data_IF_426038733825
#
_entry.id   IF_426038733825
#
_cell.length_a   1.000
_cell.length_b   1.000
_cell.length_c   1.000
_cell.angle_alpha   90.00
_cell.angle_beta   90.00
_cell.angle_gamma   90.00
#
_symmetry.space_group_name_H-M   'P 1'
#
loop_
_entity.id
_entity.type
_entity.pdbx_description
1 polymer ?
#
# COMPACT_ATOMS: atom_id res chain seq x y z
N UNK A 1 -46.71 55.71 83.84
CA UNK A 1 -44.90 55.78 83.72
C UNK A 1 -43.82 54.68 83.72
N UNK A 2 -44.25 53.51 84.42
CA UNK A 2 -43.32 52.53 84.05
C UNK A 2 -44.05 51.19 82.80
N UNK A 3 -45.25 51.57 82.49
CA UNK A 3 -45.85 50.88 81.31
C UNK A 3 -44.74 51.33 79.90
N UNK A 4 -44.47 52.81 79.88
CA UNK A 4 -43.98 53.52 78.47
C UNK A 4 -42.55 52.95 78.38
N UNK A 5 -41.47 52.62 79.76
CA UNK A 5 -40.44 51.75 80.08
C UNK A 5 -40.50 50.83 79.04
N UNK A 6 -41.56 49.73 79.79
CA UNK A 6 -41.56 48.52 79.17
C UNK A 6 -41.58 48.61 77.79
N UNK A 7 -42.85 49.25 77.22
CA UNK A 7 -42.53 49.17 75.51
C UNK A 7 -41.73 49.85 74.92
N UNK A 8 -40.52 50.88 75.34
CA UNK A 8 -39.68 51.37 75.05
C UNK A 8 -38.17 50.28 74.79
N UNK A 9 -38.67 49.27 76.03
CA UNK A 9 -37.51 48.51 75.91
C UNK A 9 -38.00 47.27 75.05
N UNK A 10 -39.73 46.83 74.75
CA UNK A 10 -39.62 45.57 73.60
C UNK A 10 -39.41 45.87 71.82
N UNK A 11 -40.01 47.20 72.01
CA UNK A 11 -39.03 47.98 70.68
C UNK A 11 -37.09 48.16 70.58
N UNK A 12 -36.80 48.18 71.27
CA UNK A 12 -35.60 48.23 70.93
C UNK A 12 -35.07 46.91 70.83
N UNK A 13 -35.42 45.84 71.69
CA UNK A 13 -35.35 44.44 71.69
C UNK A 13 -35.69 44.05 69.87
N UNK A 14 -36.66 44.68 69.47
CA UNK A 14 -37.12 44.27 68.15
C UNK A 14 -36.40 44.69 66.78
N UNK A 15 -35.78 45.78 67.39
CA UNK A 15 -34.72 46.32 66.77
C UNK A 15 -33.56 45.73 65.78
N UNK A 16 -33.10 46.03 67.44
CA UNK A 16 -31.86 44.97 67.74
C UNK A 16 -31.96 43.39 66.67
N UNK A 17 -32.90 42.24 66.96
CA UNK A 17 -33.28 41.39 66.33
C UNK A 17 -33.43 41.43 65.46
N UNK A 18 -34.18 42.58 64.30
CA UNK A 18 -34.08 42.80 63.27
C UNK A 18 -33.01 42.63 62.42
N UNK A 19 -32.04 44.03 62.87
CA UNK A 19 -30.46 44.39 62.59
C UNK A 19 -30.08 42.75 62.78
N UNK A 20 -29.58 42.07 63.73
CA UNK A 20 -29.46 40.60 63.55
C UNK A 20 -29.29 39.89 62.39
N UNK A 21 -30.75 39.50 62.13
CA UNK A 21 -31.50 38.67 61.40
C UNK A 21 -30.87 39.14 59.99
N UNK A 22 -31.06 40.51 59.73
CA UNK A 22 -30.38 41.22 58.30
C UNK A 22 -29.20 41.26 58.23
N UNK A 23 -28.06 41.43 59.05
CA UNK A 23 -26.82 40.92 58.73
C UNK A 23 -26.65 39.38 58.56
N UNK A 24 -27.23 38.39 59.30
CA UNK A 24 -27.15 37.13 59.01
C UNK A 24 -27.51 36.51 57.54
N UNK A 25 -28.50 37.25 57.32
CA UNK A 25 -28.90 36.97 55.73
C UNK A 25 -28.21 37.31 54.79
N UNK A 26 -27.98 38.81 55.19
CA UNK A 26 -26.56 39.54 53.76
C UNK A 26 -25.31 38.48 54.21
N UNK A 27 -24.75 38.41 55.04
CA UNK A 27 -23.62 37.37 55.25
C UNK A 27 -23.76 35.64 54.75
N UNK A 28 -24.60 34.98 55.00
CA UNK A 28 -25.08 34.16 54.12
C UNK A 28 -25.51 34.18 52.80
N UNK A 29 -26.44 35.26 52.15
CA UNK A 29 -26.25 35.49 51.09
C UNK A 29 -24.94 35.89 50.04
N UNK A 30 -24.23 36.76 50.53
CA UNK A 30 -23.02 36.89 49.92
C UNK A 30 -21.93 35.30 50.20
N UNK A 31 -21.93 34.49 50.97
CA UNK A 31 -21.36 33.58 50.95
C UNK A 31 -21.65 32.40 49.99
N UNK A 32 -22.79 32.13 49.67
CA UNK A 32 -23.32 31.43 48.16
C UNK A 32 -23.26 32.06 47.50
N UNK A 33 -23.25 33.57 47.24
CA UNK A 33 -22.95 33.97 45.93
C UNK A 33 -20.79 33.64 45.97
N UNK A 34 -20.14 34.16 46.58
CA UNK A 34 -18.92 33.62 46.37
C UNK A 34 -18.80 32.34 45.82
N UNK A 35 -19.15 31.38 46.78
CA UNK A 35 -19.08 29.76 46.64
C UNK A 35 -19.63 29.05 44.91
N UNK A 36 -20.54 30.27 44.57
CA UNK A 36 -21.33 29.99 43.29
C UNK A 36 -20.50 30.55 42.47
N UNK A 37 -19.38 31.21 42.46
CA UNK A 37 -18.30 32.33 41.64
C UNK A 37 -17.50 30.96 41.53
N UNK A 38 -16.68 30.66 42.55
CA UNK A 38 -15.59 29.96 42.61
C UNK A 38 -15.90 28.07 41.78
N UNK A 39 -17.36 27.92 42.01
CA UNK A 39 -17.80 27.03 41.50
C UNK A 39 -17.90 27.07 39.57
N UNK A 40 -18.24 27.68 39.12
CA UNK A 40 -18.07 28.16 38.42
C UNK A 40 -16.82 28.72 37.54
N UNK A 41 -16.38 29.22 37.98
CA UNK A 41 -14.52 29.20 37.71
C UNK A 41 -13.79 27.92 37.76
N UNK A 42 -13.95 27.06 38.44
CA UNK A 42 -13.77 25.75 38.47
C UNK A 42 -14.23 25.03 37.29
N UNK A 43 -15.63 24.72 37.10
CA UNK A 43 -16.02 24.25 35.68
C UNK A 43 -15.41 25.07 34.60
N UNK A 44 -15.40 26.43 34.47
CA UNK A 44 -14.81 26.85 33.28
C UNK A 44 -13.37 26.28 33.28
N UNK A 45 -12.84 26.11 33.82
CA UNK A 45 -11.42 25.62 33.77
C UNK A 45 -11.23 24.26 33.54
N UNK A 46 -12.22 23.20 33.84
CA UNK A 46 -12.61 21.77 33.42
C UNK A 46 -13.08 21.50 32.02
N UNK A 47 -13.85 22.73 31.83
CA UNK A 47 -14.35 23.16 30.32
C UNK A 47 -13.42 23.12 29.30
N UNK A 48 -12.23 24.09 29.71
CA UNK A 48 -11.32 24.58 28.67
C UNK A 48 -10.05 23.51 28.29
N UNK A 49 -10.14 22.30 29.40
CA UNK A 49 -9.09 21.27 29.67
C UNK A 49 -10.10 20.19 28.59
N UNK A 50 -11.30 19.78 28.68
CA UNK A 50 -12.07 18.87 28.21
C UNK A 50 -12.09 19.59 26.14
N UNK A 51 -12.27 21.05 26.15
CA UNK A 51 -12.29 21.65 24.95
C UNK A 51 -10.92 20.73 24.33
N UNK A 52 -9.78 21.38 24.72
CA UNK A 52 -8.44 20.73 24.24
C UNK A 52 -8.04 19.41 24.02
N UNK A 53 -8.36 18.09 25.03
CA UNK A 53 -8.84 17.10 24.91
C UNK A 53 -9.71 16.43 23.85
N UNK A 54 -11.03 17.32 23.67
CA UNK A 54 -11.75 17.27 22.32
C UNK A 54 -10.69 17.01 21.12
N UNK A 55 -10.29 18.31 21.15
CA UNK A 55 -9.36 18.57 19.53
C UNK A 55 -8.50 17.26 19.48
N UNK A 56 -7.86 17.25 20.51
CA UNK A 56 -6.32 16.22 20.19
C UNK A 56 -7.38 14.71 20.07
N UNK A 57 -8.02 14.22 20.43
CA UNK A 57 -9.19 13.11 20.27
C UNK A 57 -9.58 13.08 18.85
N UNK A 58 -10.08 14.23 18.38
CA UNK A 58 -10.56 14.03 17.05
C UNK A 58 -9.27 13.88 15.79
N UNK A 59 -7.89 14.89 16.10
CA UNK A 59 -7.06 14.52 15.68
C UNK A 59 -6.15 13.10 15.22
N UNK A 60 -6.26 12.33 16.71
CA UNK A 60 -5.87 11.20 16.79
C UNK A 60 -6.80 10.18 16.22
N UNK A 61 -7.97 10.92 16.43
CA UNK A 61 -8.89 9.21 15.21
C UNK A 61 -8.87 9.69 13.91
N UNK A 62 -8.78 11.01 13.47
CA UNK A 62 -8.59 11.38 11.98
C UNK A 62 -6.96 10.85 11.53
N UNK A 63 -5.72 10.81 12.34
CA UNK A 63 -4.66 10.76 11.82
C UNK A 63 -4.86 8.78 11.99
N UNK A 64 -5.52 7.86 12.71
CA UNK A 64 -5.46 6.65 12.70
C UNK A 64 -6.41 5.86 11.26
N UNK A 65 -7.22 7.09 10.81
CA UNK A 65 -7.92 6.65 9.78
C UNK A 65 -7.21 6.81 8.54
N UNK A 66 -6.55 7.89 8.53
CA UNK A 66 -5.77 8.37 7.85
C UNK A 66 -4.53 7.01 7.15
N UNK A 67 -4.00 6.70 8.41
CA UNK A 67 -2.55 5.92 8.57
C UNK A 67 -3.28 4.31 7.71
N UNK A 68 -4.83 3.95 8.46
CA UNK A 68 -5.28 2.95 8.07
C UNK A 68 -5.28 2.77 6.26
N UNK A 69 -6.17 3.58 5.96
CA UNK A 69 -6.18 3.60 4.31
C UNK A 69 -4.82 3.87 3.87
N UNK A 70 -3.44 4.51 4.45
CA UNK A 70 -2.83 4.45 3.93
C UNK A 70 -2.04 3.19 3.86
N UNK A 71 -2.06 2.09 5.23
CA UNK A 71 -1.55 0.71 4.75
C UNK A 71 -2.21 -0.34 3.96
N UNK A 72 -3.85 -0.14 4.03
CA UNK A 72 -4.38 -0.79 3.27
C UNK A 72 -4.39 -0.62 1.56
N UNK A 73 -4.21 0.74 1.16
CA UNK A 73 -4.09 0.69 -0.15
C UNK A 73 -2.35 0.19 -0.27
N UNK A 74 -1.03 -0.07 0.05
CA UNK A 74 -0.35 -0.95 -0.03
C UNK A 74 -0.05 -2.46 0.06
N UNK A 75 -0.82 -2.53 0.95
CA UNK A 75 -0.93 -3.81 1.18
C UNK A 75 -1.67 -4.79 -0.17
N UNK A 76 -2.40 -4.40 -0.89
CA UNK A 76 -3.29 -4.99 -1.84
C UNK A 76 -2.68 -4.67 -3.37
N UNK A 77 -1.00 -4.23 -3.35
CA UNK A 77 0.00 -4.58 -4.56
C UNK A 77 0.07 -5.92 -4.86
N UNK A 78 0.18 -6.58 -5.69
CA UNK A 78 0.92 -7.36 -5.98
C UNK A 78 1.96 -7.36 -6.54
N UNK A 79 3.46 -7.52 -6.18
CA UNK A 79 4.59 -6.86 -6.44
C UNK A 79 5.31 -8.53 -6.62
N UNK A 80 5.65 -8.80 -8.15
CA UNK A 80 6.08 -9.55 -8.90
C UNK A 80 7.43 -9.19 -9.12
N UNK A 81 8.40 -10.47 -8.91
CA UNK A 81 10.22 -10.40 -9.58
C UNK A 81 10.45 -11.51 -10.57
N UNK A 82 11.32 -11.29 -11.12
CA UNK A 82 11.63 -12.37 -12.23
C UNK A 82 12.88 -12.15 -12.66
N UNK A 83 13.24 -13.14 -13.45
CA UNK A 83 14.85 -13.46 -14.07
C UNK A 83 14.35 -14.37 -15.08
N UNK A 84 14.92 -13.79 -15.61
CA UNK A 84 14.90 -14.91 -17.76
C UNK A 84 16.28 -14.25 -18.23
N UNK A 85 16.90 -15.82 -17.95
CA UNK A 85 17.85 -16.39 -18.09
C UNK A 85 17.90 -17.72 -19.35
N UNK A 86 19.09 -17.91 -20.06
CA UNK A 86 20.31 -18.98 -21.21
C UNK A 86 20.47 -19.36 -19.97
N UNK A 87 20.32 -21.19 -19.58
CA UNK A 87 20.93 -21.97 -18.69
C UNK A 87 21.36 -23.38 -19.16
N UNK A 88 21.90 -23.96 -18.59
CA UNK A 88 22.18 -25.27 -19.03
C UNK A 88 21.39 -26.00 -17.91
N UNK A 89 20.54 -26.94 -18.49
CA UNK A 89 19.95 -28.06 -17.62
C UNK A 89 20.96 -29.42 -17.51
N UNK A 90 21.11 -29.56 -16.13
CA UNK A 90 22.26 -30.48 -15.79
C UNK A 90 20.82 -31.53 -15.09
N UNK A 91 20.61 -32.86 -16.23
CA UNK A 91 19.45 -33.81 -15.98
C UNK A 91 20.29 -35.14 -15.20
N UNK A 92 20.15 -35.38 -14.14
CA UNK A 92 20.59 -36.61 -13.68
C UNK A 92 20.77 -37.88 -14.55
N UNK A 93 21.60 -38.39 -15.15
CA UNK A 93 21.39 -40.00 -15.99
C UNK A 93 20.89 -39.46 -17.63
N UNK A 94 21.06 -38.32 -17.77
CA UNK A 94 20.70 -37.99 -19.37
C UNK A 94 22.25 -37.83 -20.24
N UNK A 95 22.47 -37.75 -20.99
CA UNK A 95 23.47 -38.45 -21.78
C UNK A 95 24.51 -36.62 -22.36
N UNK A 96 23.25 -35.32 -22.17
CA UNK A 96 23.73 -34.21 -22.82
C UNK A 96 23.09 -33.22 -21.78
N UNK A 97 23.86 -31.68 -21.82
CA UNK A 97 23.44 -30.88 -21.33
C UNK A 97 22.30 -30.17 -21.98
N UNK A 98 21.36 -30.45 -21.93
CA UNK A 98 20.74 -29.44 -22.75
C UNK A 98 20.50 -27.83 -22.79
N UNK A 99 20.73 -26.32 -23.19
CA UNK A 99 20.44 -25.17 -22.93
C UNK A 99 18.83 -25.21 -23.18
N UNK A 100 18.02 -24.05 -21.98
CA UNK A 100 17.05 -23.96 -22.00
C UNK A 100 17.28 -22.47 -21.31
N UNK A 101 16.30 -22.01 -21.79
CA UNK A 101 15.57 -20.59 -20.93
C UNK A 101 14.80 -21.14 -19.72
N UNK A 102 15.42 -20.47 -18.77
CA UNK A 102 14.69 -20.21 -17.78
C UNK A 102 14.26 -18.92 -17.39
N UNK A 103 12.97 -19.09 -17.00
CA UNK A 103 12.21 -17.84 -16.79
C UNK A 103 11.77 -18.29 -14.77
N UNK A 104 12.06 -17.31 -13.84
CA UNK A 104 11.17 -17.84 -12.33
C UNK A 104 10.95 -16.48 -12.21
N UNK A 105 9.53 -16.40 -12.10
CA UNK A 105 8.61 -15.82 -11.20
C UNK A 105 8.75 -15.87 -10.16
N UNK A 106 8.62 -14.62 -9.19
CA UNK A 106 9.04 -14.68 -7.65
C UNK A 106 7.37 -13.50 -7.55
N UNK A 107 6.66 -14.12 -6.13
CA UNK A 107 5.80 -13.33 -5.87
C UNK A 107 6.48 -12.51 -4.51
N UNK A 108 6.92 -11.46 -4.57
CA UNK A 108 6.96 -10.74 -3.31
C UNK A 108 5.88 -9.95 -2.78
N UNK A 109 4.66 -10.07 -3.08
CA UNK A 109 3.79 -9.19 -2.54
C UNK A 109 2.92 -10.11 -1.81
N UNK A 110 2.60 -9.51 -0.45
CA UNK A 110 1.40 -10.29 0.44
C UNK A 110 0.16 -11.39 -0.41
N UNK A 111 -0.63 -10.24 -0.87
CA UNK A 111 -1.42 -10.53 -1.90
C UNK A 111 -1.22 -11.89 -3.23
N UNK A 112 -2.05 -13.22 -3.26
CA UNK A 112 -1.53 -14.21 -3.99
C UNK A 112 -1.44 -13.44 -5.83
N UNK A 113 -0.71 -13.70 -6.39
CA UNK A 113 -0.69 -13.51 -7.73
C UNK A 113 -1.08 -14.36 -8.99
N UNK A 114 -2.06 -14.09 -9.47
CA UNK A 114 -2.57 -15.27 -10.26
C UNK A 114 -2.14 -14.80 -12.06
N UNK A 115 -1.38 -15.19 -12.49
CA UNK A 115 -1.04 -15.18 -13.97
C UNK A 115 -1.71 -15.68 -14.82
N UNK A 116 -1.80 -14.84 -15.51
CA UNK A 116 -2.63 -15.26 -16.78
C UNK A 116 -2.44 -14.91 -18.10
N UNK A 117 -1.37 -14.10 -18.33
CA UNK A 117 -0.47 -14.67 -19.45
C UNK A 117 0.76 -13.86 -19.59
N UNK A 118 1.79 -14.33 -20.50
CA UNK A 118 2.97 -14.48 -20.57
C UNK A 118 3.68 -14.08 -22.09
N UNK A 119 4.44 -13.13 -21.98
CA UNK A 119 5.04 -12.64 -23.51
C UNK A 119 5.79 -11.98 -23.31
N UNK A 120 6.08 -11.25 -24.81
CA UNK A 120 7.08 -10.39 -24.97
C UNK A 120 7.03 -8.98 -25.26
N UNK A 121 7.57 -7.96 -25.19
CA UNK A 121 7.24 -6.62 -25.87
C UNK A 121 9.01 -6.27 -26.18
N UNK A 122 8.40 -5.74 -27.15
CA UNK A 122 9.65 -5.15 -27.98
C UNK A 122 9.36 -3.56 -28.48
N UNK A 123 10.42 -2.68 -28.03
CA UNK A 123 10.31 -1.46 -29.00
C UNK A 123 10.38 -1.60 -30.26
N UNK A 124 9.90 -0.97 -31.23
CA UNK A 124 9.56 -1.11 -32.79
C UNK A 124 9.71 0.33 -33.19
N UNK A 125 10.84 -0.07 -34.41
CA UNK A 125 10.98 1.34 -35.43
C UNK A 125 12.00 2.29 -34.81
N UNK A 126 12.58 3.40 -35.35
CA UNK A 126 13.37 4.18 -35.50
C UNK A 126 12.98 5.19 -34.38
N UNK A 127 14.50 5.60 -33.55
CA UNK A 127 14.57 6.40 -32.57
C UNK A 127 13.59 7.48 -32.46
N UNK A 128 13.21 7.92 -33.65
CA UNK A 128 12.21 9.12 -33.67
C UNK A 128 10.86 8.32 -33.25
N UNK A 129 10.18 7.27 -33.57
CA UNK A 129 9.34 6.37 -33.79
C UNK A 129 8.93 5.94 -32.16
N UNK A 130 10.39 5.68 -31.62
CA UNK A 130 10.00 5.02 -30.60
C UNK A 130 9.71 6.04 -29.16
N UNK A 131 10.73 7.55 -29.54
CA UNK A 131 10.18 8.23 -28.43
C UNK A 131 9.07 8.96 -28.33
N UNK A 132 8.53 9.40 -29.77
CA UNK A 132 7.05 10.13 -30.07
C UNK A 132 6.16 8.88 -30.50
N UNK A 133 6.12 8.26 -31.57
CA UNK A 133 4.86 7.57 -31.55
C UNK A 133 4.71 6.01 -30.72
N UNK A 134 5.65 5.72 -30.00
CA UNK A 134 5.94 4.37 -28.82
C UNK A 134 5.42 3.20 -29.76
N UNK A 135 5.74 3.25 -30.34
CA UNK A 135 5.58 1.57 -31.46
C UNK A 135 6.05 0.28 -30.88
N UNK A 136 4.75 -0.41 -29.96
CA UNK A 136 5.23 -1.57 -29.22
C UNK A 136 4.77 -2.77 -30.50
N UNK A 137 5.60 -3.73 -30.33
CA UNK A 137 5.15 -5.22 -30.92
C UNK A 137 5.29 -5.93 -29.61
N UNK A 138 4.29 -6.91 -29.42
CA UNK A 138 3.45 -7.69 -28.51
C UNK A 138 3.78 -9.09 -28.58
N UNK A 139 4.83 -10.01 -28.62
CA UNK A 139 4.82 -11.55 -29.06
C UNK A 139 4.11 -12.40 -27.73
N UNK A 140 3.06 -12.84 -27.73
CA UNK A 140 2.42 -13.75 -26.97
C UNK A 140 2.86 -15.32 -26.77
N UNK A 141 3.82 -15.54 -25.91
CA UNK A 141 4.31 -16.84 -25.41
C UNK A 141 3.30 -17.84 -24.84
N UNK A 142 2.44 -18.86 -26.29
CA UNK A 142 1.88 -19.63 -26.02
C UNK A 142 2.53 -20.78 -25.45
N UNK A 143 2.23 -21.58 -24.60
CA UNK A 143 2.08 -22.86 -23.77
C UNK A 143 1.39 -24.14 -24.21
N UNK A 144 2.78 -25.31 -25.04
CA UNK A 144 1.64 -26.35 -25.68
C UNK A 144 1.70 -27.41 -24.76
N UNK A 145 0.34 -27.97 -23.84
CA UNK A 145 0.13 -28.76 -22.87
C UNK A 145 0.75 -29.98 -22.48
N UNK A 146 1.92 -30.14 -24.26
CA UNK A 146 2.06 -31.17 -24.01
C UNK A 146 3.52 -31.54 -23.27
N UNK A 147 4.33 -30.16 -22.99
CA UNK A 147 5.40 -30.57 -22.40
C UNK A 147 5.42 -30.53 -20.81
N UNK A 148 5.88 -31.73 -20.90
CA UNK A 148 5.68 -32.19 -19.05
C UNK A 148 6.23 -31.42 -18.27
N UNK A 149 7.45 -30.47 -17.83
CA UNK A 149 7.52 -29.33 -17.18
C UNK A 149 6.97 -28.18 -16.71
N UNK A 150 5.68 -27.68 -17.45
CA UNK A 150 5.58 -26.71 -17.73
C UNK A 150 4.20 -26.59 -16.43
N UNK A 151 4.37 -26.01 -15.64
CA UNK A 151 2.89 -25.66 -14.83
C UNK A 151 2.03 -25.08 -15.96
N UNK A 152 0.26 -25.82 -15.66
CA UNK A 152 -0.32 -25.46 -16.55
C UNK A 152 -1.04 -24.02 -16.23
N UNK A 153 -0.67 -23.34 -17.24
CA UNK A 153 -1.35 -21.89 -16.97
C UNK A 153 -2.97 -22.10 -17.01
N UNK A 154 -4.03 -20.85 -16.06
CA UNK A 154 -3.12 -19.58 -15.48
C UNK A 154 -2.61 -20.35 -13.98
N UNK A 155 -1.57 -20.04 -13.67
CA UNK A 155 -0.93 -19.88 -12.73
C UNK A 155 -1.40 -19.20 -11.70
N UNK A 156 -1.62 -19.50 -10.30
CA UNK A 156 -1.80 -19.07 -8.94
C UNK A 156 -0.23 -18.91 -8.27
N UNK A 157 -0.17 -17.69 -7.23
CA UNK A 157 1.31 -17.75 -6.91
C UNK A 157 0.80 -17.29 -5.54
N UNK A 158 1.22 -17.45 -4.50
CA UNK A 158 1.39 -17.32 -3.26
C UNK A 158 2.80 -16.80 -2.46
N UNK A 159 2.40 -15.84 -1.48
CA UNK A 159 3.60 -15.05 -0.87
C UNK A 159 4.76 -16.21 -0.87
N UNK A 160 5.89 -15.29 -1.30
CA UNK A 160 7.16 -16.33 -1.30
C UNK A 160 7.29 -17.43 -1.98
N UNK A 161 6.11 -17.88 -2.97
CA UNK A 161 6.34 -19.29 -3.76
C UNK A 161 7.25 -18.35 -5.70
N UNK A 162 7.59 -18.93 -5.72
CA UNK A 162 8.08 -19.13 -7.47
C UNK A 162 7.34 -19.77 -8.00
N UNK A 163 6.91 -19.71 -9.35
CA UNK A 163 6.81 -20.62 -10.61
C UNK A 163 7.89 -20.19 -11.56
N UNK A 164 8.41 -21.75 -12.30
CA UNK A 164 9.59 -21.82 -12.48
C UNK A 164 9.48 -22.65 -14.09
N UNK A 165 9.43 -21.82 -15.38
CA UNK A 165 9.44 -21.86 -16.26
C UNK A 165 10.84 -22.19 -17.10
N UNK A 166 10.83 -23.64 -17.77
CA UNK A 166 11.85 -24.33 -18.40
C UNK A 166 11.36 -24.24 -20.26
N UNK A 167 12.01 -23.66 -21.04
CA UNK A 167 11.58 -23.86 -22.50
C UNK A 167 12.80 -24.50 -23.01
N UNK A 168 12.70 -25.28 -23.94
CA UNK A 168 14.05 -26.08 -24.96
C UNK A 168 14.50 -24.67 -25.91
N UNK A 169 15.42 -24.22 -24.75
CA UNK A 169 16.75 -23.17 -25.32
C UNK A 169 16.67 -23.49 -27.28
N UNK A 170 17.05 -24.10 -27.54
CA UNK A 170 17.94 -24.17 -29.17
C UNK A 170 16.69 -23.67 -29.85
N UNK A 171 15.54 -24.73 -29.80
CA UNK A 171 14.58 -24.77 -30.75
C UNK A 171 13.91 -23.49 -30.67
N UNK A 172 13.51 -22.83 -29.50
CA UNK A 172 13.25 -21.86 -29.50
C UNK A 172 13.63 -20.38 -30.00
N UNK A 173 14.98 -20.28 -29.53
CA UNK A 173 15.54 -19.29 -29.66
C UNK A 173 16.07 -18.87 -31.12
N UNK A 174 16.00 -19.89 -31.89
CA UNK A 174 16.23 -19.71 -33.63
C UNK A 174 15.19 -19.32 -34.08
N UNK A 175 13.95 -19.83 -33.66
CA UNK A 175 13.07 -19.16 -34.07
C UNK A 175 12.08 -17.87 -33.74
N UNK A 176 12.38 -17.61 -32.16
CA UNK A 176 12.18 -16.66 -31.56
C UNK A 176 13.50 -15.25 -32.29
N UNK A 177 14.59 -15.50 -32.23
CA UNK A 177 15.55 -14.53 -33.22
C UNK A 177 15.37 -14.51 -34.62
N UNK A 178 14.50 -15.12 -35.33
CA UNK A 178 14.29 -14.94 -36.92
C UNK A 178 13.01 -13.96 -36.64
N UNK A 179 12.05 -14.13 -35.68
CA UNK A 179 11.29 -13.03 -35.78
C UNK A 179 10.80 -11.59 -35.61
N UNK A 180 12.38 -11.51 -34.88
CA UNK A 180 13.33 -10.20 -34.12
C UNK A 180 13.34 -9.24 -35.32
N UNK A 181 13.46 -7.69 -35.31
CA UNK A 181 14.67 -7.07 -35.88
C UNK A 181 15.88 -6.87 -35.22
N UNK A 182 17.07 -6.42 -35.99
CA UNK A 182 18.26 -6.72 -34.95
C UNK A 182 18.25 -5.35 -34.39
N UNK A 183 18.28 -4.15 -34.27
CA UNK A 183 18.41 -2.57 -33.34
C UNK A 183 16.96 -2.93 -32.14
N UNK A 184 16.18 -3.81 -32.16
CA UNK A 184 15.06 -3.80 -31.15
C UNK A 184 15.54 -4.68 -30.21
N UNK A 185 16.40 -5.45 -30.37
CA UNK A 185 16.49 -7.04 -29.40
C UNK A 185 17.49 -6.04 -28.07
N UNK A 186 17.57 -5.00 -28.11
CA UNK A 186 18.19 -4.23 -26.81
C UNK A 186 17.08 -3.96 -25.72
N UNK A 187 15.95 -3.80 -26.45
CA UNK A 187 14.62 -3.09 -25.89
C UNK A 187 13.65 -4.45 -25.68
N UNK A 188 14.10 -5.63 -25.68
CA UNK A 188 12.97 -6.45 -25.33
C UNK A 188 13.23 -7.04 -23.89
N UNK A 189 11.46 -6.78 -23.21
CA UNK A 189 11.62 -6.96 -22.03
C UNK A 189 10.30 -8.45 -22.06
N UNK A 190 10.56 -9.50 -20.72
CA UNK A 190 9.39 -10.13 -20.77
C UNK A 190 8.38 -9.44 -20.05
N UNK A 191 7.18 -10.26 -20.56
CA UNK A 191 5.89 -8.93 -19.76
C UNK A 191 4.94 -10.43 -19.36
N UNK A 192 4.54 -9.86 -17.96
CA UNK A 192 4.00 -10.72 -16.97
C UNK A 192 2.38 -10.20 -16.77
N UNK A 193 1.30 -10.62 -17.12
CA UNK A 193 0.03 -10.18 -17.20
C UNK A 193 -0.46 -10.66 -16.12
N UNK A 194 -0.80 -10.11 -14.95
CA UNK A 194 -1.84 -10.71 -13.72
C UNK A 194 -3.20 -10.73 -14.02
N UNK A 195 -4.22 -11.30 -13.52
CA UNK A 195 -5.79 -11.43 -13.90
C UNK A 195 -6.46 -10.20 -13.57
N UNK A 196 -5.73 -8.88 -12.85
CA UNK A 196 -6.02 -7.86 -12.73
C UNK A 196 -5.62 -6.93 -13.90
N UNK A 197 -5.46 -7.25 -14.59
CA UNK A 197 -5.01 -6.43 -16.22
C UNK A 197 -3.27 -6.02 -15.85
N UNK A 198 -2.51 -5.51 -14.92
CA UNK A 198 -1.60 -4.79 -14.59
C UNK A 198 -0.42 -5.57 -15.59
N UNK A 199 0.35 -5.58 -16.06
CA UNK A 199 1.42 -6.13 -16.74
C UNK A 199 2.90 -5.35 -16.50
N UNK A 200 3.18 -6.50 -16.05
CA UNK A 200 5.01 -6.02 -15.27
C UNK A 200 5.91 -6.73 -16.46
N UNK A 201 7.24 -6.09 -16.33
CA UNK A 201 8.36 -5.79 -17.79
C UNK A 201 9.27 -6.50 -16.99
N UNK A 202 10.17 -7.30 -16.82
CA UNK A 202 11.28 -7.68 -16.75
C UNK A 202 12.66 -7.49 -18.12
N UNK A 203 13.70 -7.19 -17.52
CA UNK A 203 14.60 -6.94 -18.64
C UNK A 203 15.12 -8.60 -18.66
N UNK A 204 15.64 -9.49 -19.72
CA UNK A 204 16.24 -10.40 -19.68
C UNK A 204 17.56 -10.32 -19.11
N UNK A 205 18.24 -11.16 -19.03
CA UNK A 205 19.72 -11.30 -18.53
C UNK A 205 20.87 -11.18 -19.96
N UNK A 206 21.82 -9.95 -19.99
CA UNK A 206 22.15 -9.88 -20.80
C UNK A 206 23.15 -10.83 -21.58
N UNK A 207 23.13 -12.10 -21.25
CA UNK A 207 23.40 -13.01 -21.77
C UNK A 207 22.80 -13.45 -22.83
N UNK A 208 21.37 -13.88 -22.26
CA UNK A 208 20.44 -14.35 -23.26
C UNK A 208 20.28 -13.15 -24.67
N UNK A 209 20.33 -12.08 -24.29
CA UNK A 209 19.92 -11.16 -25.27
C UNK A 209 21.64 -11.09 -26.48
N UNK A 210 22.46 -11.25 -25.94
CA UNK A 210 23.26 -11.60 -26.85
C UNK A 210 23.36 -12.62 -27.66
N UNK A 211 22.91 -13.61 -26.84
CA UNK A 211 22.87 -14.98 -28.03
C UNK A 211 22.00 -14.74 -29.07
N UNK A 212 20.61 -14.21 -28.90
CA UNK A 212 19.87 -13.15 -29.85
C UNK A 212 20.32 -13.41 -31.16
N UNK A 213 21.38 -11.89 -30.30
CA UNK A 213 21.94 -11.11 -31.55
C UNK A 213 22.97 -12.53 -32.49
N UNK A 214 23.87 -13.25 -31.69
CA UNK A 214 24.80 -14.05 -32.30
C UNK A 214 23.95 -15.32 -33.19
N UNK A 215 22.40 -15.69 -32.38
CA UNK A 215 22.19 -17.01 -33.65
C UNK A 215 21.57 -16.30 -34.19
N UNK A 216 20.62 -14.51 -34.68
CA UNK A 216 20.85 -13.94 -35.59
C UNK A 216 21.73 -13.62 -36.41
N UNK A 217 23.22 -13.42 -36.42
CA UNK A 217 23.90 -13.16 -37.17
C UNK A 217 24.40 -14.64 -38.02
N UNK A 218 24.71 -15.40 -37.07
CA UNK A 218 25.50 -16.78 -37.68
C UNK A 218 24.13 -16.87 -38.79
N UNK A 219 22.97 -16.65 -38.52
CA UNK A 219 21.65 -16.91 -39.79
C UNK A 219 21.98 -19.05 -39.95
N UNK A 220 22.57 -19.29 -38.63
CA UNK A 220 22.13 -21.20 -38.58
C UNK A 220 20.70 -21.68 -38.58
N UNK A 221 20.52 -22.20 -39.92
CA UNK A 221 19.13 -23.24 -40.23
C UNK A 221 19.43 -24.52 -38.92
#
# INVERSE_FOLDING_TARGET
MKDIYISHCKFIKYIENTLYINYEVNMDFNTIDFESMLAAKEAAHWSFWTMIGTWIAGLATFSAVVLSLFLSTRSTKVIISGTVELRDQVIVGAPSIPRVLSICILNKGIPTAHISNIGWKILEGNLFERIILRKKKYFHQKFQPSNVSTQCWPAKIDYGESVYIIIEGFLWLNKFAHELSLPEIKSLRFTITNSFGKTIYIKPADFLINEIIRVKNEGTY
#
